data_IF_196056298402
#
_entry.id   IF_196056298402
#
_cell.length_a   1.000
_cell.length_b   1.000
_cell.length_c   1.000
_cell.angle_alpha   90.00
_cell.angle_beta   90.00
_cell.angle_gamma   90.00
#
_symmetry.space_group_name_H-M   'P 1'
#
loop_
_entity.id
_entity.type
_entity.pdbx_description
1 polymer ?
#
# COMPACT_ATOMS: atom_id res chain seq x y z
N UNK A 1 -43.36 1.24 8.88
CA UNK A 1 -43.11 2.25 7.56
C UNK A 1 -42.06 1.41 6.57
N UNK A 2 -40.55 0.92 7.21
CA UNK A 2 -40.68 0.45 6.12
C UNK A 2 -40.50 -1.02 5.41
N UNK A 3 -41.43 -2.01 6.15
CA UNK A 3 -42.40 -2.99 5.68
C UNK A 3 -43.23 -2.44 4.46
N UNK A 4 -43.97 -1.01 4.57
CA UNK A 4 -44.40 -0.59 3.53
C UNK A 4 -43.53 -0.21 2.19
N UNK A 5 -42.76 0.45 2.58
CA UNK A 5 -42.02 0.72 1.57
C UNK A 5 -41.26 -0.51 0.94
N UNK A 6 -41.14 -1.36 1.60
CA UNK A 6 -40.23 -2.65 0.92
C UNK A 6 -41.14 -3.40 0.19
N UNK A 7 -42.84 -3.20 0.84
CA UNK A 7 -43.83 -3.52 -0.10
C UNK A 7 -44.77 -3.02 -1.68
N UNK A 8 -44.20 -1.86 -1.63
CA UNK A 8 -44.42 -0.11 -2.54
C UNK A 8 -43.55 -1.01 -3.65
N UNK A 9 -41.88 -0.94 -3.05
CA UNK A 9 -40.85 -1.53 -4.14
C UNK A 9 -40.65 -3.10 -4.52
N UNK A 10 -41.23 -3.94 -3.78
CA UNK A 10 -41.54 -4.92 -4.39
C UNK A 10 -43.09 -5.12 -5.41
N UNK A 11 -43.62 -4.24 -5.09
CA UNK A 11 -45.28 -3.94 -6.27
C UNK A 11 -44.60 -3.52 -7.15
N UNK A 12 -43.50 -2.14 -7.39
CA UNK A 12 -42.78 -1.65 -8.34
C UNK A 12 -42.37 -2.12 -9.17
N UNK A 13 -41.77 -3.31 -8.54
CA UNK A 13 -40.66 -4.35 -9.16
C UNK A 13 -41.32 -5.62 -9.50
N UNK A 14 -42.65 -5.58 -9.53
CA UNK A 14 -43.75 -6.35 -10.32
C UNK A 14 -44.08 -5.94 -11.29
N UNK A 15 -43.64 -7.17 -12.78
CA UNK A 15 -44.43 -6.88 -14.30
C UNK A 15 -45.39 -6.42 -13.76
N UNK A 16 -46.32 -5.06 -14.57
CA UNK A 16 -47.41 -4.54 -14.55
C UNK A 16 -48.35 -5.33 -15.77
N UNK A 17 -47.93 -5.82 -16.36
CA UNK A 17 -48.26 -6.66 -17.84
C UNK A 17 -49.92 -7.27 -17.05
N UNK A 18 -50.17 -7.99 -15.94
CA UNK A 18 -51.68 -8.45 -15.39
C UNK A 18 -53.09 -7.27 -15.67
N UNK A 19 -52.24 -5.65 -15.87
CA UNK A 19 -52.96 -4.67 -15.32
C UNK A 19 -52.94 -3.66 -16.61
N UNK A 20 -52.32 -3.76 -17.28
CA UNK A 20 -52.13 -3.35 -19.20
C UNK A 20 -53.14 -3.70 -19.65
N UNK A 21 -54.80 -3.36 -20.14
CA UNK A 21 -55.50 -3.78 -21.14
C UNK A 21 -54.90 -3.13 -22.27
N UNK A 22 -54.06 -3.54 -23.06
CA UNK A 22 -53.89 -3.06 -24.35
C UNK A 22 -54.37 -3.38 -25.62
N UNK A 23 -54.65 -2.38 -26.48
CA UNK A 23 -55.95 -2.82 -27.91
C UNK A 23 -55.04 -4.15 -28.77
N UNK A 24 -53.91 -3.49 -29.07
CA UNK A 24 -52.80 -4.16 -30.03
C UNK A 24 -52.00 -5.46 -29.16
N UNK A 25 -52.43 -6.31 -29.08
CA UNK A 25 -51.40 -7.27 -28.70
C UNK A 25 -49.85 -7.78 -28.89
N UNK A 26 -49.79 -6.94 -30.27
CA UNK A 26 -48.62 -7.92 -31.21
C UNK A 26 -47.26 -6.94 -31.21
N UNK A 27 -47.25 -5.71 -30.72
CA UNK A 27 -46.33 -4.62 -31.36
C UNK A 27 -45.71 -3.78 -29.95
N UNK A 28 -45.62 -4.48 -28.52
CA UNK A 28 -45.03 -3.85 -27.97
C UNK A 28 -43.51 -4.35 -26.79
N UNK A 29 -42.47 -3.44 -27.05
CA UNK A 29 -41.18 -3.94 -26.57
C UNK A 29 -41.01 -4.95 -25.36
N UNK A 30 -40.80 -6.07 -24.77
CA UNK A 30 -40.26 -6.35 -23.64
C UNK A 30 -40.19 -5.62 -22.66
N UNK A 31 -38.99 -4.45 -22.97
CA UNK A 31 -38.51 -3.39 -22.89
C UNK A 31 -39.18 -2.52 -21.97
N UNK A 32 -40.70 -1.89 -22.73
CA UNK A 32 -41.48 -1.30 -22.19
C UNK A 32 -42.19 -2.08 -21.11
N UNK A 33 -42.67 -3.53 -21.02
CA UNK A 33 -43.14 -4.09 -20.06
C UNK A 33 -41.97 -4.36 -18.25
N UNK A 34 -41.15 -4.05 -18.81
CA UNK A 34 -39.95 -4.55 -17.72
C UNK A 34 -39.91 -3.54 -16.57
N UNK A 35 -40.05 -3.90 -15.66
CA UNK A 35 -40.01 -2.82 -14.24
C UNK A 35 -38.52 -2.80 -14.35
N UNK A 36 -38.25 -1.38 -13.32
CA UNK A 36 -36.63 -0.93 -13.21
C UNK A 36 -35.82 -2.06 -12.86
N UNK A 37 -35.86 -3.04 -12.06
CA UNK A 37 -34.55 -3.80 -11.89
C UNK A 37 -34.43 -5.06 -13.56
N UNK A 38 -35.50 -4.81 -13.84
CA UNK A 38 -35.54 -6.06 -15.00
C UNK A 38 -34.96 -5.10 -16.58
N UNK A 39 -34.91 -3.74 -16.16
CA UNK A 39 -34.24 -3.09 -17.62
C UNK A 39 -32.90 -2.87 -16.97
N UNK A 40 -32.82 -2.75 -15.61
CA UNK A 40 -31.10 -2.34 -14.99
C UNK A 40 -29.84 -3.78 -15.32
N UNK A 41 -30.86 -4.63 -14.86
CA UNK A 41 -30.21 -6.31 -15.39
C UNK A 41 -30.34 -7.02 -16.41
N UNK A 42 -30.76 -6.38 -17.10
CA UNK A 42 -31.25 -6.38 -18.49
C UNK A 42 -31.74 -8.03 -18.81
N UNK A 43 -32.67 -8.53 -17.31
CA UNK A 43 -33.20 -9.95 -17.29
C UNK A 43 -33.91 -9.97 -18.14
N UNK A 44 -34.62 -9.10 -19.02
CA UNK A 44 -35.40 -9.39 -20.47
C UNK A 44 -34.92 -10.14 -21.21
N UNK A 45 -33.30 -10.01 -21.36
CA UNK A 45 -32.42 -10.73 -22.31
C UNK A 45 -32.27 -12.24 -22.58
N UNK A 46 -32.54 -12.83 -20.92
CA UNK A 46 -32.53 -14.00 -20.59
C UNK A 46 -33.02 -14.99 -21.15
N UNK A 47 -34.43 -14.88 -21.45
CA UNK A 47 -35.63 -15.23 -22.30
C UNK A 47 -34.99 -15.82 -23.66
N UNK A 48 -34.41 -14.68 -24.60
CA UNK A 48 -33.54 -14.45 -25.94
C UNK A 48 -32.84 -15.51 -25.68
N UNK A 49 -31.91 -15.77 -25.03
CA UNK A 49 -30.45 -16.36 -24.88
C UNK A 49 -31.30 -17.82 -24.89
N UNK A 50 -32.06 -18.35 -24.05
CA UNK A 50 -32.42 -19.73 -24.05
C UNK A 50 -32.75 -20.11 -24.94
N UNK A 51 -34.01 -19.12 -25.52
CA UNK A 51 -34.59 -19.53 -27.23
C UNK A 51 -33.43 -19.78 -28.11
N UNK A 52 -32.33 -19.14 -28.40
CA UNK A 52 -31.71 -18.76 -29.12
C UNK A 52 -30.47 -20.04 -29.08
N UNK A 53 -30.68 -20.58 -27.70
CA UNK A 53 -29.90 -21.78 -27.54
C UNK A 53 -30.63 -23.39 -27.91
N UNK A 54 -31.78 -22.94 -28.60
CA UNK A 54 -32.53 -24.44 -28.50
C UNK A 54 -33.15 -24.17 -30.47
N UNK A 55 -33.27 -23.10 -30.55
CA UNK A 55 -33.69 -22.83 -31.96
C UNK A 55 -32.80 -21.32 -32.64
N UNK A 56 -32.56 -21.75 -34.20
CA UNK A 56 -32.27 -20.72 -34.73
C UNK A 56 -32.56 -19.44 -34.81
N UNK A 57 -32.22 -18.10 -34.04
CA UNK A 57 -32.97 -17.07 -34.43
C UNK A 57 -33.72 -16.19 -35.72
N UNK A 58 -34.39 -16.32 -35.99
CA UNK A 58 -34.99 -15.50 -37.12
C UNK A 58 -35.89 -14.05 -36.66
N UNK A 59 -35.37 -13.19 -37.74
CA UNK A 59 -36.25 -11.38 -37.83
C UNK A 59 -37.64 -12.24 -36.69
N UNK A 60 -38.23 -12.79 -36.89
CA UNK A 60 -39.79 -12.89 -36.54
C UNK A 60 -39.87 -13.20 -34.78
N UNK A 61 -38.65 -13.78 -34.07
CA UNK A 61 -38.30 -14.32 -33.19
C UNK A 61 -38.00 -13.39 -32.31
N UNK A 62 -37.25 -12.55 -32.65
CA UNK A 62 -36.40 -11.00 -32.22
C UNK A 62 -37.46 -10.16 -31.59
N UNK A 63 -37.37 -10.01 -30.57
CA UNK A 63 -38.43 -8.83 -29.53
C UNK A 63 -38.55 -7.78 -30.73
N UNK A 64 -40.22 -7.17 -30.62
CA UNK A 64 -39.87 -5.83 -31.47
C UNK A 64 -39.24 -4.89 -30.91
N UNK A 65 -39.26 -3.83 -31.84
CA UNK A 65 -38.55 -2.36 -31.21
C UNK A 65 -39.28 -1.83 -30.57
N UNK A 66 -38.84 -1.11 -29.59
CA UNK A 66 -39.82 0.02 -28.75
C UNK A 66 -39.98 0.86 -29.68
N UNK A 67 -41.09 1.28 -29.49
CA UNK A 67 -41.84 2.63 -30.84
C UNK A 67 -41.31 4.06 -30.59
N UNK A 68 -40.64 4.73 -29.65
CA UNK A 68 -39.97 5.86 -29.22
C UNK A 68 -38.39 6.01 -29.93
N UNK A 69 -38.08 4.81 -30.42
CA UNK A 69 -36.63 4.66 -31.18
C UNK A 69 -37.25 4.16 -32.47
N UNK A 70 -38.28 4.19 -32.52
CA UNK A 70 -38.14 3.45 -33.75
C UNK A 70 -38.51 4.64 -35.15
N UNK A 71 -37.71 4.24 -36.44
CA UNK A 71 -37.67 4.79 -37.68
C UNK A 71 -38.27 5.69 -37.96
N UNK A 72 -40.04 4.91 -37.85
CA UNK A 72 -41.20 6.05 -38.27
C UNK A 72 -41.81 7.03 -37.60
N UNK A 73 -41.01 7.54 -36.20
CA UNK A 73 -41.25 8.03 -35.43
C UNK A 73 -40.35 9.46 -35.17
N UNK A 74 -39.27 8.71 -35.19
CA UNK A 74 -37.56 9.45 -35.32
C UNK A 74 -37.35 10.42 -36.96
N UNK A 75 -37.57 9.46 -37.51
CA UNK A 75 -37.44 9.73 -39.09
C UNK A 75 -38.20 11.50 -39.02
N UNK A 76 -39.33 11.78 -39.36
CA UNK A 76 -40.30 13.05 -39.22
C UNK A 76 -39.45 13.74 -38.37
N UNK A 77 -39.34 13.38 -36.95
CA UNK A 77 -38.72 14.30 -35.84
C UNK A 77 -37.65 15.19 -36.49
N UNK A 78 -36.66 14.25 -37.14
CA UNK A 78 -34.99 14.38 -37.66
C UNK A 78 -35.59 15.07 -38.48
N UNK A 79 -36.17 14.87 -39.41
CA UNK A 79 -36.34 15.89 -40.80
C UNK A 79 -37.11 17.15 -40.61
N UNK A 80 -37.94 17.53 -39.63
CA UNK A 80 -38.38 18.68 -38.94
C UNK A 80 -37.34 19.52 -38.26
N UNK A 81 -36.40 18.94 -38.00
CA UNK A 81 -35.06 19.76 -37.21
C UNK A 81 -34.26 20.40 -38.05
N UNK A 82 -33.80 19.18 -39.46
CA UNK A 82 -32.84 19.36 -40.20
C UNK A 82 -33.28 20.78 -40.73
N UNK A 83 -34.58 20.80 -40.93
CA UNK A 83 -35.66 22.04 -42.04
C UNK A 83 -35.35 23.36 -41.04
N UNK A 84 -35.71 23.21 -39.91
CA UNK A 84 -35.34 24.71 -38.82
C UNK A 84 -34.13 25.18 -38.31
N UNK A 85 -32.86 23.71 -38.65
CA UNK A 85 -31.80 24.51 -38.46
C UNK A 85 -30.75 25.05 -39.20
N UNK A 86 -30.07 25.73 -39.04
CA UNK A 86 -29.17 26.08 -40.28
C UNK A 86 -27.16 24.82 -40.35
N UNK A 87 -27.67 24.26 -40.00
CA UNK A 87 -26.68 23.17 -40.01
C UNK A 87 -25.72 22.90 -40.99
N UNK A 88 -26.26 23.21 -42.32
CA UNK A 88 -25.09 23.16 -43.73
C UNK A 88 -24.29 24.16 -43.36
N UNK A 89 -23.08 23.85 -43.53
CA UNK A 89 -21.52 24.88 -43.35
C UNK A 89 -20.91 24.66 -41.90
N UNK A 90 -21.24 23.91 -41.18
CA UNK A 90 -20.70 23.69 -40.03
C UNK A 90 -20.06 22.93 -39.25
N UNK A 91 -18.84 22.21 -39.06
CA UNK A 91 -18.05 20.93 -39.26
C UNK A 91 -18.83 19.90 -38.11
N UNK A 92 -19.68 20.39 -37.23
CA UNK A 92 -20.43 19.68 -36.31
C UNK A 92 -22.04 20.18 -36.29
N UNK A 93 -22.42 20.62 -37.41
CA UNK A 93 -23.71 20.45 -37.45
C UNK A 93 -24.58 19.69 -37.39
N UNK A 94 -24.39 18.90 -38.27
CA UNK A 94 -25.32 17.40 -38.60
C UNK A 94 -25.46 16.87 -37.21
N UNK A 95 -24.38 16.11 -36.56
CA UNK A 95 -24.12 15.78 -35.26
C UNK A 95 -24.53 16.45 -33.77
N UNK A 96 -24.55 17.58 -34.18
CA UNK A 96 -25.66 18.78 -32.74
C UNK A 96 -27.07 18.02 -33.32
N UNK A 97 -27.78 18.21 -34.54
CA UNK A 97 -28.98 18.41 -34.88
C UNK A 97 -29.51 16.69 -34.43
N UNK A 98 -28.52 15.58 -34.94
CA UNK A 98 -28.81 14.25 -34.14
C UNK A 98 -29.08 13.70 -33.18
N UNK A 99 -28.02 14.60 -32.32
CA UNK A 99 -27.85 14.19 -31.29
C UNK A 99 -29.33 14.71 -30.70
N UNK A 100 -29.60 16.06 -30.70
CA UNK A 100 -30.74 16.64 -30.33
C UNK A 100 -32.11 15.80 -30.20
N UNK A 101 -32.48 15.28 -31.40
CA UNK A 101 -33.39 14.69 -32.00
C UNK A 101 -33.64 13.17 -31.33
N UNK A 102 -32.11 12.50 -31.06
CA UNK A 102 -31.91 11.35 -30.23
C UNK A 102 -31.50 11.70 -28.53
N UNK A 103 -31.75 12.85 -28.35
CA UNK A 103 -31.89 13.17 -26.61
C UNK A 103 -33.73 12.63 -26.15
N UNK A 104 -34.05 11.43 -25.44
CA UNK A 104 -34.87 11.54 -25.45
C UNK A 104 -36.00 12.33 -24.66
N UNK A 105 -37.17 12.56 -24.86
CA UNK A 105 -37.73 14.06 -24.13
C UNK A 105 -37.75 13.57 -22.70
N UNK A 106 -37.25 14.74 -21.84
CA UNK A 106 -36.41 15.19 -20.78
C UNK A 106 -37.47 15.99 -20.48
N UNK A 107 -38.54 15.25 -19.88
CA UNK A 107 -40.00 16.30 -19.26
C UNK A 107 -39.22 17.33 -18.94
N UNK A 108 -39.76 18.60 -19.61
CA UNK A 108 -39.56 20.13 -19.42
C UNK A 108 -38.90 20.50 -17.98
N UNK A 109 -38.12 20.15 -17.65
CA UNK A 109 -36.90 21.58 -16.88
C UNK A 109 -36.05 21.79 -17.64
N UNK A 110 -35.27 22.52 -18.35
CA UNK A 110 -35.01 23.11 -19.43
C UNK A 110 -32.99 23.28 -19.05
N UNK A 111 -33.14 23.74 -17.59
CA UNK A 111 -32.31 24.26 -16.60
C UNK A 111 -31.48 23.36 -15.89
N UNK A 112 -32.06 22.73 -14.81
CA UNK A 112 -31.28 22.01 -14.36
C UNK A 112 -30.83 20.56 -14.84
N UNK A 113 -31.17 20.16 -16.04
CA UNK A 113 -30.58 18.98 -16.39
C UNK A 113 -28.67 19.63 -17.19
N UNK A 114 -28.97 20.48 -17.28
CA UNK A 114 -27.19 20.93 -18.14
C UNK A 114 -27.16 21.14 -17.01
N UNK A 115 -27.02 21.79 -15.75
CA UNK A 115 -26.41 21.87 -14.47
C UNK A 115 -26.27 20.92 -13.75
N UNK A 116 -26.70 20.01 -13.59
CA UNK A 116 -26.34 19.17 -12.92
C UNK A 116 -25.47 17.93 -13.59
N UNK A 117 -25.09 17.59 -15.24
CA UNK A 117 -24.23 17.26 -16.02
C UNK A 117 -22.78 18.03 -16.14
N UNK A 118 -22.90 19.39 -15.97
CA UNK A 118 -21.91 20.08 -15.32
C UNK A 118 -21.17 20.17 -14.19
N UNK A 119 -22.46 19.98 -13.13
CA UNK A 119 -21.72 19.81 -11.79
C UNK A 119 -21.18 18.24 -11.92
N UNK A 120 -21.35 16.82 -12.36
CA UNK A 120 -21.01 15.78 -12.44
C UNK A 120 -19.76 15.70 -12.83
N UNK A 121 -19.77 16.55 -13.97
CA UNK A 121 -18.40 16.80 -14.98
C UNK A 121 -17.34 17.16 -13.65
N UNK A 122 -17.74 18.50 -12.88
CA UNK A 122 -17.13 18.89 -12.01
C UNK A 122 -16.65 18.44 -11.08
N UNK A 123 -17.71 17.62 -10.35
CA UNK A 123 -17.19 16.80 -8.67
C UNK A 123 -16.63 15.55 -9.48
N UNK A 124 -16.48 15.11 -10.66
CA UNK A 124 -15.24 14.13 -10.39
C UNK A 124 -14.42 14.74 -10.78
N UNK A 125 -14.22 15.71 -11.68
CA UNK A 125 -12.79 16.52 -11.89
C UNK A 125 -11.97 16.76 -10.35
N UNK A 126 -12.21 17.67 -9.60
CA UNK A 126 -12.37 17.63 -8.88
C UNK A 126 -11.80 17.06 -7.95
N UNK A 127 -12.74 15.62 -7.89
CA UNK A 127 -12.44 14.13 -6.74
C UNK A 127 -10.68 13.73 -7.64
N UNK A 128 -10.73 13.72 -8.87
CA UNK A 128 -9.88 13.24 -9.83
C UNK A 128 -8.17 14.07 -9.30
N UNK A 129 -8.69 15.47 -9.55
CA UNK A 129 -7.46 16.53 -9.17
C UNK A 129 -7.01 16.29 -7.38
N UNK A 130 -8.25 16.62 -7.01
CA UNK A 130 -7.83 16.29 -5.31
C UNK A 130 -7.33 15.18 -4.84
N UNK A 131 -7.50 13.93 -5.49
CA UNK A 131 -7.01 12.77 -5.60
C UNK A 131 -5.54 12.47 -5.89
N UNK A 132 -5.19 13.00 -7.10
CA UNK A 132 -3.52 12.81 -7.55
C UNK A 132 -2.87 13.96 -6.48
N UNK A 133 -3.38 14.70 -6.36
CA UNK A 133 -2.66 16.32 -5.28
C UNK A 133 -2.35 15.95 -4.02
N UNK A 134 -3.30 14.89 -3.40
CA UNK A 134 -2.94 14.37 -2.02
C UNK A 134 -2.07 13.29 -2.24
N UNK A 135 -1.75 12.54 -3.37
CA UNK A 135 -1.00 11.68 -3.45
C UNK A 135 -0.10 11.86 -3.41
N UNK A 136 0.20 12.77 -4.51
CA UNK A 136 1.31 13.77 -4.57
C UNK A 136 2.48 14.21 -3.44
N UNK A 137 1.60 14.97 -2.96
CA UNK A 137 2.07 15.54 -1.35
C UNK A 137 2.64 14.51 -0.50
N UNK A 138 1.68 13.53 0.31
CA UNK A 138 1.37 11.81 0.25
C UNK A 138 3.08 10.89 0.25
N UNK A 139 3.50 10.96 -0.93
CA UNK A 139 4.35 10.43 -1.83
C UNK A 139 5.24 11.48 -1.27
N UNK A 140 5.70 12.25 -1.44
CA UNK A 140 6.93 13.65 -1.75
C UNK A 140 7.01 13.55 0.03
N UNK A 141 6.67 13.38 0.98
CA UNK A 141 6.27 13.38 2.76
C UNK A 141 7.40 12.32 3.20
N UNK A 142 6.88 10.75 2.46
CA UNK A 142 7.08 9.86 2.73
C UNK A 142 9.02 9.60 2.22
N UNK A 143 8.88 10.10 1.03
CA UNK A 143 10.13 10.13 0.66
C UNK A 143 11.19 11.07 1.12
N UNK A 144 10.71 12.16 2.07
CA UNK A 144 12.16 13.09 2.62
C UNK A 144 11.74 12.16 4.01
N UNK A 145 10.78 12.23 4.89
CA UNK A 145 10.93 11.03 6.24
C UNK A 145 11.89 10.13 6.19
N UNK A 146 11.99 8.93 4.61
CA UNK A 146 12.74 7.54 4.47
C UNK A 146 14.45 8.36 4.37
N UNK A 147 14.32 9.51 3.19
CA UNK A 147 15.97 9.95 3.08
C UNK A 147 16.56 10.74 4.39
N UNK A 148 15.55 11.37 5.22
CA UNK A 148 16.18 11.57 6.70
C UNK A 148 16.53 10.38 7.70
N UNK A 149 15.55 9.27 7.57
CA UNK A 149 15.86 8.08 8.55
C UNK A 149 17.07 7.35 8.39
N UNK A 150 17.21 6.78 6.54
CA UNK A 150 18.59 6.36 6.31
C UNK A 150 19.54 7.08 6.56
N UNK A 151 19.60 8.43 6.53
CA UNK A 151 20.69 9.01 6.78
C UNK A 151 21.36 9.15 8.00
N UNK A 152 19.56 8.88 9.34
CA UNK A 152 19.96 9.12 10.37
C UNK A 152 20.64 7.67 10.98
N UNK A 153 20.49 6.76 10.32
CA UNK A 153 20.43 5.24 10.81
C UNK A 153 22.07 4.89 10.53
N UNK A 154 22.44 5.21 8.69
CA UNK A 154 23.76 5.67 8.56
C UNK A 154 24.72 6.05 9.25
N UNK A 155 24.67 7.29 9.66
CA UNK A 155 25.29 8.04 11.16
C UNK A 155 25.44 7.37 12.17
N UNK A 156 24.44 6.46 12.63
CA UNK A 156 24.40 5.48 13.56
C UNK A 156 25.23 4.36 13.75
N UNK A 157 25.11 4.09 11.96
CA UNK A 157 25.99 2.35 11.89
C UNK A 157 27.52 3.01 12.06
N UNK A 158 27.90 3.93 11.37
CA UNK A 158 29.66 4.54 11.62
C UNK A 158 30.01 4.74 13.03
N UNK A 159 29.32 5.24 13.83
CA UNK A 159 29.37 5.34 15.05
C UNK A 159 29.30 4.24 15.89
N UNK A 160 28.89 2.92 15.50
CA UNK A 160 28.53 1.46 16.49
C UNK A 160 29.78 0.90 16.60
N UNK A 161 29.86 0.49 17.66
CA UNK A 161 30.88 -0.89 17.95
C UNK A 161 30.47 -1.83 16.82
N UNK A 162 32.07 -2.39 16.14
CA UNK A 162 32.34 -3.15 15.38
C UNK A 162 31.88 -4.76 15.90
N UNK A 163 32.01 -5.08 16.68
CA UNK A 163 30.78 -6.25 17.32
C UNK A 163 29.40 -6.31 17.03
N UNK A 164 28.83 -4.83 17.08
CA UNK A 164 27.30 -4.74 17.11
C UNK A 164 26.86 -4.83 15.90
N UNK A 165 27.70 -4.21 14.74
CA UNK A 165 27.82 -3.58 13.45
C UNK A 165 27.49 -5.31 12.51
N UNK A 166 27.87 -5.87 12.83
CA UNK A 166 28.05 -7.65 12.25
C UNK A 166 26.42 -8.32 12.28
N UNK A 167 25.43 -7.73 13.33
CA UNK A 167 24.54 -8.17 13.52
C UNK A 167 23.22 -8.34 12.07
N UNK A 168 23.19 -9.36 11.68
CA UNK A 168 22.22 -9.23 10.59
C UNK A 168 20.55 -8.73 10.95
N UNK A 169 20.75 -8.37 12.44
CA UNK A 169 18.89 -7.77 12.62
C UNK A 169 19.39 -6.12 12.22
N UNK A 170 20.54 -5.58 12.02
CA UNK A 170 20.63 -4.25 11.20
C UNK A 170 20.37 -4.16 10.10
N UNK A 171 20.73 -4.86 9.42
CA UNK A 171 20.48 -4.65 7.64
C UNK A 171 18.78 -4.95 7.30
N UNK A 172 17.76 -5.87 8.67
CA UNK A 172 17.17 -5.97 8.74
C UNK A 172 16.09 -5.01 8.96
N UNK A 173 16.78 -3.95 9.41
CA UNK A 173 16.23 -2.81 10.62
C UNK A 173 16.20 -1.92 9.28
N UNK A 174 17.27 -1.44 8.48
CA UNK A 174 17.53 -0.43 7.62
C UNK A 174 16.33 -0.93 6.59
N UNK A 175 16.10 -2.22 6.36
CA UNK A 175 15.42 -2.30 4.94
C UNK A 175 14.09 -2.27 4.82
N UNK A 176 13.83 -3.35 5.92
CA UNK A 176 12.21 -3.97 6.01
C UNK A 176 11.62 -3.23 6.87
N UNK A 177 12.28 -2.40 8.23
CA UNK A 177 11.49 -1.89 9.21
C UNK A 177 11.09 -0.61 8.96
N UNK A 178 12.47 0.15 7.91
CA UNK A 178 11.96 1.15 7.18
C UNK A 178 11.08 1.30 6.60
N UNK A 179 10.67 -0.04 5.13
CA UNK A 179 9.69 0.23 4.24
C UNK A 179 8.60 -0.19 4.95
N UNK A 180 8.30 -0.56 5.83
CA UNK A 180 7.18 -0.98 7.25
C UNK A 180 6.67 0.62 7.76
N UNK A 181 7.89 0.89 7.98
CA UNK A 181 7.42 2.58 8.67
C UNK A 181 6.93 3.28 7.70
N UNK A 182 7.54 3.58 6.35
CA UNK A 182 6.92 4.17 5.29
C UNK A 182 5.33 3.74 4.72
N UNK A 183 5.32 2.50 4.90
CA UNK A 183 3.47 2.10 3.99
C UNK A 183 3.21 2.10 5.18
N UNK A 184 2.99 2.56 7.07
CA UNK A 184 2.04 2.64 7.49
C UNK A 184 1.64 3.90 7.57
N UNK A 185 3.28 5.04 7.82
CA UNK A 185 2.94 6.42 7.35
C UNK A 185 2.00 7.10 6.55
N UNK A 186 1.84 6.23 5.17
CA UNK A 186 0.81 6.41 4.41
C UNK A 186 -0.39 6.27 4.73
N UNK A 187 -0.80 5.10 5.49
CA UNK A 187 -1.97 4.74 5.70
C UNK A 187 -2.64 5.81 6.84
N UNK A 188 -1.68 6.51 7.62
CA UNK A 188 -2.21 7.43 8.90
C UNK A 188 -3.34 8.28 8.74
N UNK A 189 -2.87 8.88 7.20
CA UNK A 189 -4.41 9.91 6.83
C UNK A 189 -5.60 9.65 7.03
N UNK A 190 -5.67 7.99 6.01
CA UNK A 190 -6.28 7.98 5.22
C UNK A 190 -7.64 7.01 6.46
N UNK A 191 -6.76 6.48 7.74
CA UNK A 191 -7.85 6.40 8.51
C UNK A 191 -9.03 7.05 9.25
N UNK A 192 -7.56 8.60 9.44
CA UNK A 192 -8.01 9.91 10.11
C UNK A 192 -9.75 10.51 8.78
N UNK A 193 -9.29 10.33 8.06
CA UNK A 193 -10.28 10.32 6.64
C UNK A 193 -11.60 9.78 6.87
N UNK A 194 -11.36 8.78 6.56
CA UNK A 194 -12.11 7.17 6.90
C UNK A 194 -13.15 7.56 7.95
N UNK A 195 -12.36 7.65 9.53
CA UNK A 195 -13.31 7.89 10.34
C UNK A 195 -14.22 9.42 10.16
N UNK A 196 -13.81 10.19 9.40
CA UNK A 196 -14.76 11.29 9.28
C UNK A 196 -16.11 11.25 8.60
N UNK A 197 -15.44 10.69 7.39
CA UNK A 197 -16.24 9.85 6.09
C UNK A 197 -17.36 9.30 6.56
N UNK A 198 -16.96 8.38 7.53
CA UNK A 198 -17.93 7.32 7.92
C UNK A 198 -19.19 8.49 8.87
N UNK A 199 -18.79 9.39 9.74
CA UNK A 199 -19.42 9.85 10.57
C UNK A 199 -20.15 11.16 9.85
N UNK A 200 -19.95 11.31 8.90
CA UNK A 200 -20.63 12.46 7.89
C UNK A 200 -21.53 11.72 7.06
N UNK A 201 -21.46 10.67 6.63
CA UNK A 201 -22.54 9.86 5.95
C UNK A 201 -23.31 8.82 7.22
N UNK A 202 -22.89 8.72 8.16
CA UNK A 202 -24.02 8.11 9.27
C UNK A 202 -24.74 9.21 9.26
N UNK A 203 -24.37 10.15 9.50
CA UNK A 203 -25.57 11.25 10.20
C UNK A 203 -26.12 12.07 9.17
N UNK A 204 -25.59 11.58 7.88
CA UNK A 204 -26.60 12.34 6.39
C UNK A 204 -27.64 10.84 6.00
N UNK A 205 -27.03 9.41 6.70
CA UNK A 205 -27.93 8.46 5.93
C UNK A 205 -29.23 8.95 7.61
N UNK A 206 -28.83 8.85 8.83
CA UNK A 206 -30.14 8.82 9.67
C UNK A 206 -30.71 10.29 9.59
N UNK A 207 -30.19 11.01 8.51
CA UNK A 207 -31.74 12.23 8.44
C UNK A 207 -32.19 11.63 7.93
N UNK A 208 -32.39 10.61 6.50
CA UNK A 208 -33.06 10.46 5.36
C UNK A 208 -34.29 9.20 6.02
N UNK A 209 -33.50 7.78 7.06
CA UNK A 209 -34.28 6.88 7.34
C UNK A 209 -34.63 6.66 8.61
N UNK A 210 -34.29 7.88 8.93
CA UNK A 210 -34.64 8.19 10.69
C UNK A 210 -34.25 6.62 11.57
N UNK A 211 -34.91 6.20 12.52
CA UNK A 211 -34.48 4.91 13.47
C UNK A 211 -34.32 3.72 13.05
N UNK A 212 -34.99 3.33 11.04
CA UNK A 212 -34.12 2.23 10.47
C UNK A 212 -32.94 2.34 10.07
N UNK A 213 -32.58 3.29 10.19
CA UNK A 213 -30.25 3.28 10.33
C UNK A 213 -29.67 2.54 11.76
N UNK A 214 -30.15 1.82 12.13
CA UNK A 214 -30.12 1.63 13.97
C UNK A 214 -29.76 0.04 13.24
N UNK A 215 -30.49 -0.68 12.51
CA UNK A 215 -30.50 -2.13 12.04
C UNK A 215 -29.48 -2.13 11.29
N UNK A 216 -28.38 -1.47 10.33
CA UNK A 216 -27.53 -1.76 9.49
C UNK A 216 -26.29 -1.53 10.21
N UNK A 217 -26.51 -0.66 11.13
CA UNK A 217 -25.40 0.07 11.87
C UNK A 217 -24.47 -1.22 13.18
N UNK A 218 -26.39 -1.57 13.59
CA UNK A 218 -25.92 -3.00 14.17
C UNK A 218 -25.00 -3.92 13.80
N UNK A 219 -25.30 -4.10 12.47
CA UNK A 219 -25.35 -5.69 11.81
C UNK A 219 -23.72 -5.35 11.18
N UNK A 220 -23.04 -3.86 11.25
CA UNK A 220 -21.70 -3.81 10.48
C UNK A 220 -20.93 -3.60 12.11
N UNK A 221 -21.17 -2.99 12.86
CA UNK A 221 -20.87 -3.26 14.08
C UNK A 221 -20.55 -4.87 14.94
N UNK A 222 -21.34 -5.96 14.55
CA UNK A 222 -21.10 -7.36 14.52
C UNK A 222 -20.04 -7.93 13.80
N UNK A 223 -20.18 -7.31 12.39
CA UNK A 223 -19.36 -7.81 11.48
C UNK A 223 -17.71 -7.62 11.85
N UNK A 224 -17.94 -6.13 11.74
CA UNK A 224 -16.65 -5.78 12.59
C UNK A 224 -16.02 -6.43 13.67
N UNK A 225 -16.66 -6.36 14.61
CA UNK A 225 -16.10 -7.24 16.20
C UNK A 225 -15.89 -8.53 15.20
N UNK A 226 -16.58 -9.69 15.01
CA UNK A 226 -16.47 -10.90 13.89
C UNK A 226 -14.80 -11.12 13.81
N UNK A 227 -15.10 -10.20 12.76
CA UNK A 227 -13.71 -9.87 12.10
C UNK A 227 -12.27 -9.65 12.59
N UNK A 228 -12.70 -8.30 13.68
CA UNK A 228 -11.52 -8.21 14.78
C UNK A 228 -11.10 -9.54 15.16
N UNK A 229 -11.82 -10.72 15.81
CA UNK A 229 -11.43 -11.66 16.60
C UNK A 229 -11.25 -12.69 16.03
N UNK A 230 -11.45 -12.86 14.53
CA UNK A 230 -11.35 -13.78 13.59
C UNK A 230 -9.68 -13.70 12.90
N UNK A 231 -9.37 -11.73 12.94
CA UNK A 231 -8.26 -11.57 12.66
C UNK A 231 -7.21 -12.23 13.85
N UNK A 232 -7.73 -12.11 15.25
CA UNK A 232 -6.59 -12.28 16.28
C UNK A 232 -5.96 -13.26 15.97
N UNK A 233 -7.18 -14.50 15.83
CA UNK A 233 -6.42 -15.98 15.53
C UNK A 233 -6.07 -16.15 14.52
N UNK A 234 -6.71 -15.70 13.33
CA UNK A 234 -5.08 -15.43 12.28
C UNK A 234 -4.16 -15.59 12.41
N UNK A 235 -4.17 -14.21 12.75
CA UNK A 235 -2.87 -13.55 13.37
C UNK A 235 -1.68 -14.89 14.10
N UNK A 236 -2.54 -15.21 15.05
CA UNK A 236 -1.41 -16.17 15.84
C UNK A 236 -1.12 -17.71 15.00
N UNK A 237 -2.29 -18.48 14.42
CA UNK A 237 -1.99 -18.95 13.68
C UNK A 237 -0.68 -18.90 12.75
N UNK A 238 -0.76 -18.14 12.08
CA UNK A 238 0.03 -17.31 11.14
C UNK A 238 1.35 -16.87 11.69
N UNK A 239 1.46 -16.39 13.11
CA UNK A 239 3.10 -16.56 13.22
C UNK A 239 3.50 -17.90 13.72
N UNK A 240 2.73 -18.92 14.38
CA UNK A 240 3.32 -20.03 14.64
C UNK A 240 3.34 -20.88 13.48
N UNK A 241 2.87 -20.90 12.30
CA UNK A 241 3.23 -21.15 11.24
C UNK A 241 4.54 -20.77 10.68
N UNK A 242 4.89 -19.52 10.82
CA UNK A 242 5.69 -18.79 10.04
C UNK A 242 6.76 -19.02 10.81
N UNK A 243 6.65 -19.50 12.65
CA UNK A 243 7.62 -20.03 13.08
C UNK A 243 8.36 -21.16 12.77
N UNK A 244 7.15 -22.23 13.15
CA UNK A 244 7.34 -24.03 11.62
C UNK A 244 8.31 -23.56 10.92
N UNK A 245 8.11 -22.70 9.71
CA UNK A 245 8.50 -22.49 8.61
C UNK A 245 9.93 -21.88 9.03
N UNK A 246 10.33 -21.33 9.49
CA UNK A 246 11.46 -20.84 9.88
C UNK A 246 12.71 -21.50 10.53
N UNK A 247 11.79 -22.34 11.48
CA UNK A 247 13.05 -23.65 11.91
C UNK A 247 13.18 -24.68 10.55
N UNK A 248 12.41 -25.29 9.81
CA UNK A 248 12.34 -25.80 8.71
C UNK A 248 13.04 -25.23 7.12
N UNK A 249 12.99 -24.35 7.00
CA UNK A 249 13.33 -23.72 5.87
C UNK A 249 15.36 -23.74 5.79
N UNK A 250 15.91 -23.38 7.24
CA UNK A 250 17.86 -23.53 7.51
C UNK A 250 18.17 -25.25 5.95
N UNK A 251 17.85 -26.33 6.72
CA UNK A 251 18.23 -27.33 6.01
C UNK A 251 17.32 -27.32 4.44
N UNK A 252 16.51 -27.20 4.71
CA UNK A 252 15.91 -27.28 2.81
C UNK A 252 16.27 -26.49 2.17
N UNK A 253 16.62 -25.08 2.72
CA UNK A 253 17.80 -24.16 1.62
C UNK A 253 19.11 -24.76 1.18
N UNK A 254 19.40 -25.63 2.43
CA UNK A 254 21.14 -26.12 2.23
C UNK A 254 21.20 -27.01 1.25
N UNK A 255 19.77 -27.87 1.64
CA UNK A 255 19.59 -28.87 0.50
C UNK A 255 19.14 -28.35 -1.20
N UNK A 256 18.24 -27.47 -0.98
CA UNK A 256 17.93 -26.68 -2.43
C UNK A 256 19.30 -25.96 -3.22
N UNK A 257 19.70 -25.79 -2.64
CA UNK A 257 21.08 -24.59 -2.99
C UNK A 257 22.18 -25.69 -3.83
N UNK A 258 22.26 -27.40 -3.10
CA UNK A 258 22.90 -28.36 -3.76
C UNK A 258 21.99 -28.77 -4.98
N UNK A 259 20.69 -28.96 -5.10
CA UNK A 259 20.09 -29.00 -6.36
C UNK A 259 19.69 -28.21 -7.08
N UNK A 260 19.96 -26.74 -6.77
CA UNK A 260 19.69 -25.53 -7.62
C UNK A 260 20.71 -25.33 -8.64
N UNK A 261 21.98 -26.19 -8.25
CA UNK A 261 23.70 -26.09 -9.38
C UNK A 261 22.57 -27.82 -9.91
N UNK A 262 21.73 -28.64 -9.85
CA UNK A 262 21.18 -29.48 -10.89
C UNK A 262 20.60 -29.11 -11.47
N UNK A 263 19.37 -27.96 -11.19
CA UNK A 263 18.09 -27.62 -11.80
C UNK A 263 18.37 -27.13 -12.87
N UNK A 264 19.70 -26.15 -13.18
CA UNK A 264 19.88 -25.49 -14.49
C UNK A 264 19.65 -26.18 -15.80
N UNK A 265 19.74 -27.34 -15.62
CA UNK A 265 19.08 -28.21 -16.47
C UNK A 265 17.72 -28.71 -17.12
N UNK A 266 16.54 -28.50 -16.28
CA UNK A 266 15.56 -28.97 -16.43
C UNK A 266 14.39 -27.72 -16.27
N UNK A 267 14.41 -26.78 -17.02
CA UNK A 267 13.88 -25.24 -16.14
C UNK A 267 12.56 -24.74 -17.23
N UNK A 268 11.33 -25.52 -17.55
CA UNK A 268 10.42 -25.56 -18.20
C UNK A 268 9.00 -25.34 -17.39
N UNK A 269 8.90 -26.35 -16.73
CA UNK A 269 7.50 -26.69 -16.36
C UNK A 269 7.32 -25.67 -15.07
N UNK A 270 7.96 -24.99 -14.34
CA UNK A 270 7.96 -24.38 -13.40
C UNK A 270 7.66 -23.06 -13.27
N UNK A 271 7.46 -22.01 -14.82
CA UNK A 271 7.20 -21.22 -15.32
C UNK A 271 5.20 -20.97 -15.45
N UNK A 272 4.97 -22.36 -15.32
CA UNK A 272 3.22 -22.86 -15.77
C UNK A 272 2.62 -23.04 -14.33
N UNK A 273 3.54 -23.04 -13.62
CA UNK A 273 2.89 -23.49 -12.11
C UNK A 273 2.97 -22.12 -11.18
N UNK A 274 3.94 -21.16 -11.69
CA UNK A 274 4.17 -19.68 -11.22
C UNK A 274 2.75 -19.05 -11.61
N UNK A 275 2.69 -19.02 -13.25
CA UNK A 275 1.17 -18.27 -13.68
C UNK A 275 -0.01 -18.49 -13.50
N UNK A 276 -0.41 -20.09 -12.85
CA UNK A 276 -1.42 -20.43 -12.12
C UNK A 276 -1.60 -19.55 -10.57
N UNK A 277 -0.47 -19.87 -9.92
CA UNK A 277 -0.31 -19.19 -8.56
C UNK A 277 -0.42 -17.74 -8.70
N UNK A 278 -0.29 -16.90 -9.40
CA UNK A 278 -0.28 -15.57 -9.82
C UNK A 278 -1.95 -15.26 -9.93
N UNK A 279 -2.41 -15.94 -11.12
CA UNK A 279 -4.18 -16.14 -11.24
C UNK A 279 -4.84 -16.59 -10.29
N UNK A 280 -4.56 -17.34 -9.17
CA UNK A 280 -4.95 -17.61 -7.80
C UNK A 280 -4.87 -16.50 -6.71
N UNK A 281 -3.80 -15.69 -6.83
CA UNK A 281 -3.60 -14.59 -5.75
C UNK A 281 -4.45 -13.32 -6.57
N UNK A 282 -5.33 -13.58 -7.45
CA UNK A 282 -5.69 -12.36 -8.17
C UNK A 282 -7.45 -12.46 -7.50
N UNK A 283 -8.07 -13.83 -7.16
CA UNK A 283 -9.54 -13.91 -6.61
C UNK A 283 -9.76 -13.10 -5.48
N UNK A 284 -8.67 -12.34 -4.05
CA UNK A 284 -9.55 -11.21 -3.46
C UNK A 284 -9.62 -10.16 -4.40
N UNK A 285 -9.87 -9.57 -4.62
CA UNK A 285 -9.67 -8.49 -5.26
C UNK A 285 -11.26 -8.19 -6.03
N UNK A 286 -12.04 -9.08 -6.13
CA UNK A 286 -13.36 -8.91 -6.94
C UNK A 286 -14.21 -8.74 -5.47
N UNK A 287 -13.81 -9.41 -4.56
CA UNK A 287 -15.03 -9.52 -3.18
C UNK A 287 -15.74 -8.24 -2.72
N UNK A 288 -14.33 -7.40 -2.15
CA UNK A 288 -14.74 -6.55 -1.23
C UNK A 288 -13.81 -5.50 -0.88
N UNK A 289 -13.49 -4.53 -2.33
CA UNK A 289 -12.31 -3.66 -2.06
C UNK A 289 -13.45 -2.48 -0.62
N UNK A 290 -14.55 -2.48 -0.81
CA UNK A 290 -14.82 -1.51 0.16
C UNK A 290 -15.17 -1.82 1.82
N UNK A 291 -15.19 -3.30 1.91
CA UNK A 291 -16.02 -3.89 2.97
C UNK A 291 -14.59 -4.55 4.17
N UNK A 292 -13.59 -4.74 3.18
CA UNK A 292 -11.96 -5.25 3.44
C UNK A 292 -10.96 -4.33 3.47
N UNK A 293 -11.14 -2.97 2.84
CA UNK A 293 -9.84 -2.22 2.42
C UNK A 293 -9.52 -1.15 3.83
N UNK A 294 -10.40 -0.60 5.13
CA UNK A 294 -10.66 0.16 5.91
C UNK A 294 -10.21 -0.60 7.20
N UNK A 295 -10.65 -1.60 7.47
CA UNK A 295 -9.77 -2.12 8.87
C UNK A 295 -8.93 -3.15 8.96
N UNK A 296 -9.13 -4.04 8.10
CA UNK A 296 -8.63 -5.46 8.00
C UNK A 296 -6.93 -5.29 7.83
N UNK A 297 -6.75 -4.72 6.80
CA UNK A 297 -5.58 -5.01 5.80
C UNK A 297 -4.52 -3.94 6.59
N UNK A 298 -4.89 -2.54 6.68
CA UNK A 298 -4.26 -1.40 7.17
C UNK A 298 -3.92 -1.19 8.78
N UNK A 299 -4.67 -1.80 9.49
CA UNK A 299 -4.54 -1.81 11.14
C UNK A 299 -3.42 -2.54 11.18
N UNK A 300 -3.05 -3.92 10.70
CA UNK A 300 -1.60 -4.78 10.97
C UNK A 300 -0.50 -3.92 10.39
N UNK A 301 -0.75 -2.91 9.51
CA UNK A 301 0.16 -2.36 9.01
C UNK A 301 0.55 -0.89 9.60
N UNK A 302 -0.58 -0.45 9.96
CA UNK A 302 -0.36 1.03 11.29
C UNK A 302 0.91 0.06 12.46
N UNK A 303 -0.16 -0.83 13.27
CA UNK A 303 0.83 -1.83 14.36
C UNK A 303 2.36 -2.20 14.00
N UNK A 304 2.51 -2.38 12.50
CA UNK A 304 3.45 -2.80 12.04
C UNK A 304 4.84 -1.98 12.08
N UNK A 305 4.64 -0.69 11.20
CA UNK A 305 5.24 0.26 11.25
C UNK A 305 5.33 1.07 12.82
N UNK A 306 4.44 1.26 13.83
CA UNK A 306 5.18 1.44 15.28
C UNK A 306 6.01 0.50 16.19
N UNK A 307 5.33 -0.68 15.39
CA UNK A 307 6.87 -1.98 15.98
C UNK A 307 8.24 -1.69 15.64
N UNK A 308 8.13 -1.25 13.99
CA UNK A 308 9.22 -0.56 13.45
C UNK A 308 9.85 0.64 14.29
N UNK A 309 9.06 1.61 14.09
CA UNK A 309 9.65 3.26 14.39
C UNK A 309 10.30 2.55 16.05
N UNK A 310 9.57 1.77 17.12
CA UNK A 310 10.33 1.53 18.29
C UNK A 310 11.37 1.23 17.92
N UNK A 311 11.78 0.06 17.37
CA UNK A 311 12.81 -0.76 17.02
C UNK A 311 14.47 0.17 16.47
N UNK A 312 13.50 1.55 15.56
CA UNK A 312 14.85 2.29 14.94
C UNK A 312 15.19 3.45 16.23
N UNK A 313 14.14 3.80 16.77
CA UNK A 313 14.33 4.64 17.94
C UNK A 313 15.42 3.58 18.57
N UNK A 314 15.18 2.34 19.38
CA UNK A 314 15.80 1.39 20.15
C UNK A 314 17.48 1.82 19.83
N UNK A 315 17.58 1.32 17.84
CA UNK A 315 18.72 1.70 17.52
C UNK A 315 19.37 3.20 17.90
N UNK A 316 19.02 3.58 17.28
CA UNK A 316 19.99 5.17 17.62
C UNK A 316 19.65 5.66 18.96
N UNK A 317 19.34 5.18 19.78
CA UNK A 317 19.66 5.19 21.14
C UNK A 317 20.65 4.48 21.47
N UNK A 318 21.23 3.75 20.83
CA UNK A 318 22.48 3.02 21.22
C UNK A 318 23.38 3.99 21.40
N UNK A 319 24.43 3.61 22.67
CA UNK A 319 25.38 4.39 22.65
C UNK A 319 26.25 4.43 21.34
N UNK A 320 27.01 5.65 21.31
CA UNK A 320 27.53 6.04 20.20
C UNK A 320 29.41 4.82 20.78
N UNK A 321 30.21 4.73 19.98
CA UNK A 321 31.42 4.35 20.47
C UNK A 321 32.28 5.30 21.12
N UNK A 322 32.33 5.20 22.13
CA UNK A 322 34.00 6.12 23.08
C UNK A 322 35.22 5.65 22.21
N UNK A 323 35.72 6.97 21.58
CA UNK A 323 36.77 6.47 20.83
C UNK A 323 37.92 6.92 22.33
N UNK A 324 39.09 6.10 22.95
CA UNK A 324 39.73 6.12 23.75
C UNK A 324 41.37 6.63 23.53
N UNK A 325 40.87 7.08 22.38
CA UNK A 325 42.63 7.59 21.77
C UNK A 325 42.73 9.05 22.21
N UNK A 326 43.72 9.49 22.44
CA UNK A 326 43.66 11.34 22.85
C UNK A 326 44.44 11.71 21.64
N UNK A 327 43.99 12.24 21.46
CA UNK A 327 44.65 13.60 20.29
C UNK A 327 45.15 14.53 20.92
N UNK A 328 46.85 14.58 20.47
CA UNK A 328 47.74 15.85 20.63
C UNK A 328 47.39 17.86 21.33
N UNK A 329 45.73 17.66 21.15
CA UNK A 329 45.21 18.84 21.50
C UNK A 329 44.75 19.10 22.88
N UNK A 330 44.68 17.72 23.24
CA UNK A 330 43.71 17.83 24.41
C UNK A 330 44.12 18.59 26.14
N UNK A 331 44.65 19.74 25.75
CA UNK A 331 45.21 20.76 26.85
C UNK A 331 45.10 20.13 28.50
N UNK A 332 44.04 19.19 28.66
CA UNK A 332 43.38 18.91 29.82
C UNK A 332 44.69 17.83 30.88
N UNK A 333 45.76 17.70 30.29
CA UNK A 333 46.34 16.65 30.94
C UNK A 333 47.43 16.91 31.53
N UNK A 334 48.06 18.34 31.39
CA UNK A 334 49.30 19.31 31.23
C UNK A 334 49.41 18.99 33.09
N UNK A 335 48.71 19.02 34.06
CA UNK A 335 48.49 18.46 35.40
C UNK A 335 48.90 17.33 35.89
N UNK A 336 49.50 16.16 34.54
CA UNK A 336 49.20 14.93 35.01
C UNK A 336 51.47 14.38 35.24
N UNK A 337 51.90 15.22 34.42
CA UNK A 337 53.25 14.89 34.32
C UNK A 337 53.81 14.15 33.52
N UNK A 338 53.45 14.06 32.55
CA UNK A 338 53.52 13.63 31.17
C UNK A 338 54.63 14.15 30.65
N UNK A 339 55.64 14.46 30.66
CA UNK A 339 56.94 15.10 29.89
C UNK A 339 56.97 14.91 28.66
N UNK A 340 56.03 15.90 27.69
CA UNK A 340 56.15 15.70 26.41
C UNK A 340 57.47 15.91 25.60
N UNK A 341 58.66 15.21 25.53
CA UNK A 341 59.60 14.87 24.81
C UNK A 341 59.05 14.60 23.33
N UNK A 342 60.16 15.50 22.41
CA UNK A 342 59.61 15.98 21.20
C UNK A 342 60.01 14.81 20.07
N UNK A 343 59.83 13.57 20.63
CA UNK A 343 59.83 12.40 19.95
C UNK A 343 59.04 11.75 20.50
N UNK A 344 58.09 11.19 19.26
CA UNK A 344 56.11 10.44 19.35
C UNK A 344 56.40 9.10 20.33
N UNK A 345 56.27 9.19 21.52
CA UNK A 345 55.62 7.66 22.02
C UNK A 345 54.49 7.35 21.98
N UNK A 346 53.88 6.35 21.19
CA UNK A 346 52.86 6.08 21.15
C UNK A 346 52.44 4.73 22.36
N UNK A 347 52.21 5.18 23.25
CA UNK A 347 51.90 4.57 24.79
C UNK A 347 50.51 3.67 24.56
N UNK A 348 50.43 2.38 24.26
CA UNK A 348 48.64 1.68 24.06
C UNK A 348 49.24 0.84 25.62
N UNK A 349 47.97 1.95 26.51
CA UNK A 349 47.76 0.86 27.46
C UNK A 349 46.75 0.37 27.09
N UNK A 350 46.14 -0.88 26.99
CA UNK A 350 44.73 -1.74 26.74
C UNK A 350 44.49 -2.83 27.86
N UNK A 351 44.07 -2.99 28.63
CA UNK A 351 43.27 -4.10 29.56
C UNK A 351 41.91 -4.36 28.62
N UNK A 352 42.08 -5.86 28.90
CA UNK A 352 40.88 -6.69 28.17
C UNK A 352 40.05 -6.85 29.62
N UNK A 353 38.04 -6.89 29.27
CA UNK A 353 37.87 -7.09 30.66
C UNK A 353 37.82 -8.80 30.65
N UNK A 354 38.28 -9.59 30.44
CA UNK A 354 38.75 -11.20 30.10
C UNK A 354 39.91 -11.72 30.17
N UNK A 355 41.48 -10.65 30.11
CA UNK A 355 42.74 -10.86 30.69
C UNK A 355 43.24 -9.85 31.07
N UNK A 356 43.64 -9.74 32.20
CA UNK A 356 44.73 -8.98 32.90
C UNK A 356 46.06 -9.42 32.42
N UNK A 357 46.05 -8.79 31.51
CA UNK A 357 47.47 -8.14 30.90
C UNK A 357 47.54 -6.69 30.63
N UNK A 358 48.72 -6.07 31.22
CA UNK A 358 49.17 -4.91 30.82
C UNK A 358 50.19 -5.21 29.41
N UNK A 359 49.90 -5.04 28.25
CA UNK A 359 50.71 -4.58 27.07
C UNK A 359 51.35 -3.32 27.05
N UNK A 360 51.99 -3.05 27.35
CA UNK A 360 53.08 -1.81 27.48
C UNK A 360 53.21 -1.90 25.74
N UNK A 361 53.56 -1.04 24.78
CA UNK A 361 54.10 -1.32 23.39
C UNK A 361 54.15 0.71 23.02
N UNK A 362 55.55 0.51 22.87
CA UNK A 362 56.18 1.68 22.02
C UNK A 362 56.49 1.61 20.41
N UNK A 363 56.06 2.31 19.63
CA UNK A 363 56.72 2.61 18.16
C UNK A 363 57.55 4.00 18.07
N UNK A 364 58.70 3.74 17.74
CA UNK A 364 58.52 4.90 17.22
C UNK A 364 59.11 5.35 15.68
N UNK A 365 58.61 6.46 15.64
CA UNK A 365 57.95 7.22 14.11
C UNK A 365 59.08 6.66 12.64
N UNK A 366 58.41 6.47 11.99
CA UNK A 366 59.18 6.34 10.47
C UNK A 366 59.50 4.49 10.73
N UNK A 367 58.93 3.73 11.56
CA UNK A 367 59.71 2.55 11.83
C UNK A 367 58.28 1.64 11.24
N UNK A 368 59.16 0.04 10.68
CA UNK A 368 58.36 -0.92 10.47
C UNK A 368 58.04 -1.72 11.33
N UNK A 369 57.20 -1.89 12.14
CA UNK A 369 57.04 -3.35 13.09
C UNK A 369 55.96 -4.16 12.59
N UNK A 370 56.82 -5.15 12.80
CA UNK A 370 55.78 -6.47 12.66
C UNK A 370 55.31 -7.42 13.97
N UNK A 371 53.94 -7.79 13.79
CA UNK A 371 53.28 -8.63 15.08
C UNK A 371 53.49 -10.16 14.80
N UNK A 372 54.03 -11.20 15.44
CA UNK A 372 54.34 -12.42 14.95
C UNK A 372 54.23 -13.08 16.41
N UNK A 373 53.06 -14.36 15.59
CA UNK A 373 52.76 -14.78 17.04
C UNK A 373 52.33 -16.01 16.61
N UNK A 374 51.58 -17.34 17.64
CA UNK A 374 50.39 -18.55 17.25
C UNK A 374 49.32 -18.23 17.07
N UNK A 375 48.68 -18.90 16.27
CA UNK A 375 47.02 -18.51 16.15
C UNK A 375 46.06 -18.51 17.28
N UNK A 376 45.60 -16.81 17.27
CA UNK A 376 44.37 -16.62 18.76
C UNK A 376 45.32 -16.09 19.59
N UNK A 377 46.59 -15.97 19.44
CA UNK A 377 47.75 -14.71 20.17
C UNK A 377 46.73 -13.19 20.30
N UNK A 378 45.95 -13.09 19.88
CA UNK A 378 45.45 -11.47 20.34
C UNK A 378 46.37 -10.38 19.17
N UNK A 379 46.95 -10.94 18.03
CA UNK A 379 47.43 -10.19 16.83
C UNK A 379 46.55 -9.03 16.62
N UNK A 380 45.30 -9.64 16.08
CA UNK A 380 43.84 -8.70 15.49
C UNK A 380 43.54 -7.52 16.35
N UNK A 381 43.74 -8.11 17.90
CA UNK A 381 42.88 -7.58 19.07
C UNK A 381 43.67 -6.43 18.94
N UNK A 382 45.10 -6.31 18.88
CA UNK A 382 45.97 -5.52 19.42
C UNK A 382 46.02 -4.15 18.30
N UNK A 383 46.15 -4.66 16.86
CA UNK A 383 45.72 -3.88 15.58
C UNK A 383 44.07 -2.84 15.98
N UNK A 384 43.56 -3.76 16.20
CA UNK A 384 41.93 -3.23 16.83
C UNK A 384 41.94 -1.93 18.01
N UNK A 385 42.76 -2.69 19.08
CA UNK A 385 42.98 -1.14 19.61
C UNK A 385 43.58 -0.14 19.73
N UNK A 386 44.74 0.07 18.53
CA UNK A 386 45.29 0.72 18.00
C UNK A 386 44.41 1.62 16.91
N UNK A 387 43.60 0.86 16.15
CA UNK A 387 43.05 1.83 15.24
C UNK A 387 41.24 1.88 16.48
N UNK A 388 41.58 2.05 17.84
CA UNK A 388 40.34 1.99 18.92
C UNK A 388 38.85 1.37 18.31
N UNK A 389 39.31 0.53 17.67
CA UNK A 389 37.74 -0.56 17.22
C UNK A 389 37.12 -1.36 18.23
N UNK A 390 38.01 -1.61 19.58
CA UNK A 390 38.42 -2.16 20.57
C UNK A 390 37.81 -1.20 22.00
N UNK A 391 36.74 -1.58 22.80
CA UNK A 391 36.48 -0.57 23.57
C UNK A 391 37.77 -0.90 24.76
N UNK A 392 38.70 0.04 25.28
CA UNK A 392 39.79 -0.21 26.94
C UNK A 392 39.30 -0.12 28.22
N UNK A 393 39.22 -1.19 28.63
CA UNK A 393 38.78 -1.26 29.99
C UNK A 393 39.16 -0.18 31.10
N UNK A 394 40.86 0.05 31.10
CA UNK A 394 41.75 0.73 30.82
C UNK A 394 43.02 0.83 30.39
N UNK A 395 43.26 2.87 30.54
CA UNK A 395 44.67 2.48 29.31
C UNK A 395 44.01 3.75 28.30
N UNK A 396 44.89 4.61 27.89
CA UNK A 396 44.81 5.78 26.90
C UNK A 396 45.94 5.03 25.81
N UNK A 397 45.80 5.57 24.39
CA UNK A 397 46.59 4.98 23.40
C UNK A 397 46.60 6.22 22.66
N UNK A 398 48.13 6.94 23.02
CA UNK A 398 48.44 8.27 22.30
C UNK A 398 49.02 8.09 21.08
N UNK A 399 48.47 8.59 19.81
CA UNK A 399 48.43 8.63 18.33
C UNK A 399 48.90 10.06 17.69
N UNK A 400 50.38 10.49 17.56
CA UNK A 400 50.95 11.60 16.73
C UNK A 400 50.52 11.62 15.65
N UNK A 401 50.13 12.17 14.55
CA UNK A 401 50.17 12.32 13.06
C UNK A 401 50.29 13.79 12.97
N UNK A 402 51.43 14.00 12.20
CA UNK A 402 51.79 14.93 11.49
C UNK A 402 50.52 15.09 9.83
N UNK A 403 49.44 15.92 10.60
CA UNK A 403 48.19 16.34 9.65
C UNK A 403 48.55 16.24 8.31
N UNK A 404 47.62 15.30 7.47
CA UNK A 404 47.23 15.86 6.26
C UNK A 404 45.71 16.26 7.03
N UNK A 405 44.93 17.04 6.55
CA UNK A 405 44.00 17.75 6.01
C UNK A 405 42.64 17.22 5.58
N UNK A 406 41.93 16.77 6.65
CA UNK A 406 40.82 16.32 5.48
C UNK A 406 39.49 17.57 5.65
#
# INVERSE_FOLDING_TARGET
MVALKVAVMLVESQKKTAWLTWSDTGEHSVEEESGIFGLGVFYWLHRLFINGHRTSLSTETVFPLDQTISAPVLAPELARRLRMSSWRGRGWGLTKVLFSTLAPPLRSEKSHGRSLIGATILSYGLLALSTVLYGYFQERFVIMVRGCLIAAMYDQTVQLELASSTDPGLLTLMSTDVSRLMAGLLDIHEYRGSSIQVGLSSRRLQKKLGEAFVAPLVVAVLTFLAMFFLSRVIDRRQRAWMEAIGIRMPPIKKRIQQLRVAEVGVGERRRMLAVAGAAISQVPLLISPVLASATTIKVPQLLSAFTSLRRVQEFLERGARNDYRISHSDSRFAGMGIETHNDVDTNVFGGSRTRDSDVGISIPASCVAAAIGPVGSGKTTVCGYILGELPSARGFANLSTNSFPL
#
